data_IF_826112842447
#
_entry.id   IF_826112842447
#
_cell.length_a   1.000
_cell.length_b   1.000
_cell.length_c   1.000
_cell.angle_alpha   90.00
_cell.angle_beta   90.00
_cell.angle_gamma   90.00
#
_symmetry.space_group_name_H-M   'P 1'
#
loop_
_entity.id
_entity.type
_entity.pdbx_description
1 polymer ?
#
# COMPACT_ATOMS: atom_id res chain seq x y z
N UNK A 1 -4.79 -25.87 -5.39
CA UNK A 1 -5.04 -24.89 -4.29
C UNK A 1 -4.06 -24.91 -3.68
N UNK A 2 -3.18 -24.07 -4.02
CA UNK A 2 -1.62 -24.34 -2.27
C UNK A 2 -2.23 -23.52 -1.74
N UNK A 3 -2.25 -24.60 -0.33
CA UNK A 3 -3.22 -23.90 1.26
C UNK A 3 -1.96 -22.99 1.73
N UNK A 4 -1.91 -22.20 1.85
CA UNK A 4 -1.22 -21.40 2.77
C UNK A 4 -1.60 -21.44 4.28
N UNK A 5 -0.44 -21.11 5.30
CA UNK A 5 -0.54 -21.67 6.48
C UNK A 5 -1.08 -19.97 7.05
N UNK A 6 -0.95 -19.04 6.56
CA UNK A 6 -1.21 -17.20 6.99
C UNK A 6 -1.12 -16.46 5.83
N UNK A 7 -1.64 -15.37 5.99
CA UNK A 7 -1.46 -14.38 5.31
C UNK A 7 -0.98 -13.18 6.02
N UNK A 8 -0.24 -12.46 5.54
CA UNK A 8 0.56 -11.15 5.64
C UNK A 8 -0.10 -10.14 4.42
N UNK A 9 -0.53 -9.08 4.79
CA UNK A 9 -1.37 -7.71 3.75
C UNK A 9 -0.81 -6.72 4.26
N UNK A 10 -0.24 -6.04 3.52
CA UNK A 10 0.87 -4.80 3.78
C UNK A 10 -0.22 -4.21 3.01
N UNK A 11 -0.14 -2.65 3.27
CA UNK A 11 -0.13 -1.08 2.80
C UNK A 11 1.74 -1.36 1.64
N UNK A 12 1.47 -0.05 0.76
CA UNK A 12 2.62 0.08 -0.09
C UNK A 12 3.39 1.31 0.53
N UNK A 13 2.38 2.50 0.29
CA UNK A 13 3.26 3.61 0.88
C UNK A 13 3.80 4.21 1.54
N UNK A 14 5.17 4.22 2.44
CA UNK A 14 5.03 4.39 3.61
C UNK A 14 5.06 3.21 4.71
N UNK A 15 4.68 2.16 4.57
CA UNK A 15 4.67 0.85 5.17
C UNK A 15 5.76 -0.10 3.87
N UNK A 16 5.23 -0.83 2.77
CA UNK A 16 5.95 -1.48 2.49
C UNK A 16 7.54 -0.85 1.40
N UNK A 17 7.39 0.43 1.22
CA UNK A 17 8.24 1.63 0.62
C UNK A 17 7.90 2.79 1.33
N UNK A 18 9.17 3.39 1.36
CA UNK A 18 9.42 4.38 2.89
C UNK A 18 8.72 5.58 2.00
N UNK A 19 8.18 5.92 0.05
CA UNK A 19 8.03 6.81 -0.66
C UNK A 19 6.42 6.61 -0.31
N UNK A 20 6.00 7.80 -0.98
CA UNK A 20 4.33 8.36 -1.40
C UNK A 20 4.98 8.38 -3.01
N UNK A 21 4.17 7.12 -3.38
CA UNK A 21 4.21 7.68 -5.20
C UNK A 21 3.77 8.76 -5.71
N UNK A 22 2.80 9.25 -5.32
CA UNK A 22 2.20 10.52 -5.82
C UNK A 22 2.50 11.44 -5.57
N UNK A 23 3.54 11.52 -4.75
CA UNK A 23 4.44 12.38 -4.29
C UNK A 23 5.72 12.64 -5.73
N UNK A 24 6.18 11.49 -5.84
CA UNK A 24 7.14 11.12 -7.01
C UNK A 24 7.09 11.50 -7.95
N UNK A 25 5.37 10.92 -8.27
CA UNK A 25 4.60 11.40 -9.88
C UNK A 25 4.88 12.70 -9.81
N UNK A 26 4.07 13.54 -8.65
CA UNK A 26 4.11 15.16 -8.94
C UNK A 26 5.08 15.90 -8.81
N UNK A 27 5.99 15.19 -8.74
CA UNK A 27 7.79 16.02 -8.71
C UNK A 27 7.83 16.03 -10.25
N UNK A 28 7.60 14.76 -10.84
CA UNK A 28 7.90 15.10 -12.67
C UNK A 28 6.59 16.04 -12.89
N UNK A 29 5.54 16.28 -12.64
CA UNK A 29 5.04 17.50 -12.69
C UNK A 29 5.52 18.58 -12.53
N UNK A 30 6.43 19.51 -11.52
CA UNK A 30 6.40 20.02 -10.59
C UNK A 30 5.61 20.58 -9.72
N UNK A 31 4.69 19.40 -9.85
CA UNK A 31 3.37 19.76 -8.54
C UNK A 31 3.88 19.30 -7.05
N UNK A 32 4.77 18.77 -6.97
CA UNK A 32 4.69 18.46 -5.73
C UNK A 32 4.38 18.79 -4.00
N UNK A 33 4.17 20.36 -4.00
CA UNK A 33 3.71 20.86 -3.12
C UNK A 33 2.22 21.20 -3.07
N UNK A 34 1.68 21.17 -4.21
CA UNK A 34 -0.16 21.17 -4.38
C UNK A 34 -0.33 19.66 -4.06
N UNK A 35 -0.05 18.48 -4.34
CA UNK A 35 -0.73 17.14 -4.08
C UNK A 35 0.49 16.63 -2.69
N UNK A 36 1.12 17.02 -2.04
CA UNK A 36 1.66 17.30 -0.40
C UNK A 36 0.32 17.77 0.22
N UNK A 37 -0.33 19.20 0.19
CA UNK A 37 -0.97 19.58 0.67
C UNK A 37 -2.63 18.77 0.63
N UNK A 38 -3.01 18.54 -0.36
CA UNK A 38 -4.19 17.61 -0.75
C UNK A 38 -3.98 16.01 0.01
N UNK A 39 -2.98 15.67 0.22
CA UNK A 39 -2.40 14.25 0.73
C UNK A 39 -2.38 14.41 2.28
N UNK A 40 -2.11 15.07 2.78
CA UNK A 40 -2.01 15.85 4.20
C UNK A 40 -3.35 16.23 4.64
N UNK A 41 -4.05 17.28 3.87
CA UNK A 41 -6.02 17.37 4.17
C UNK A 41 -6.78 15.46 4.02
N UNK A 42 -5.76 15.31 3.49
CA UNK A 42 -7.18 13.66 3.27
C UNK A 42 -6.45 12.71 4.70
N UNK A 43 -5.13 13.04 5.21
CA UNK A 43 -4.20 12.06 6.17
C UNK A 43 -5.28 12.77 7.58
N UNK A 44 -5.99 13.94 7.71
CA UNK A 44 -6.57 14.48 8.49
C UNK A 44 -7.87 14.23 8.84
N UNK A 45 -8.79 13.43 7.52
CA UNK A 45 -9.97 13.37 7.12
C UNK A 45 -11.14 14.22 6.96
N UNK A 46 -10.26 15.29 6.75
CA UNK A 46 -11.03 16.75 6.09
C UNK A 46 -11.58 16.21 4.37
N UNK A 47 -11.03 15.50 3.73
CA UNK A 47 -11.69 15.05 2.45
C UNK A 47 -11.32 13.22 2.73
N UNK A 48 -12.59 12.66 1.73
CA UNK A 48 -12.64 11.38 1.57
C UNK A 48 -11.56 11.08 0.68
N UNK A 49 -11.47 9.75 0.73
CA UNK A 49 -9.83 9.15 0.14
C UNK A 49 -10.29 9.53 -1.20
N UNK A 50 -11.31 8.72 -2.06
CA UNK A 50 -11.31 8.69 -3.78
C UNK A 50 -11.66 10.29 -4.34
N UNK A 51 -12.06 11.39 -3.06
CA UNK A 51 -12.21 12.28 -4.04
C UNK A 51 -10.82 13.47 -3.93
N UNK A 52 -9.73 13.47 -2.44
CA UNK A 52 -8.78 13.41 -2.41
C UNK A 52 -8.01 12.82 -3.28
N UNK A 53 -8.11 11.44 -4.03
CA UNK A 53 -7.04 10.78 -5.12
C UNK A 53 -7.44 11.56 -5.97
N UNK A 54 -8.84 11.52 -6.51
CA UNK A 54 -8.90 11.71 -8.11
C UNK A 54 -8.26 13.34 -8.08
N UNK A 55 -8.32 14.25 -7.41
CA UNK A 55 -7.57 15.82 -6.95
C UNK A 55 -6.47 15.78 -6.98
N UNK A 56 -5.62 15.05 -6.58
CA UNK A 56 -4.17 14.42 -6.80
C UNK A 56 -3.89 14.63 -7.78
N UNK A 57 -4.90 13.21 -7.95
CA UNK A 57 -4.31 12.70 -10.25
C UNK A 57 -4.95 13.85 -11.17
N UNK A 58 -5.91 14.54 -11.07
CA UNK A 58 -6.19 15.71 -11.69
C UNK A 58 -4.75 16.74 -11.75
N UNK A 59 -3.71 16.70 -10.95
CA UNK A 59 -2.92 17.23 -10.91
C UNK A 59 -1.35 16.87 -11.53
N UNK A 60 -1.27 14.99 -12.04
CA UNK A 60 -0.75 14.70 -13.19
C UNK A 60 -0.96 14.65 -14.47
N UNK A 61 -1.72 15.42 -15.00
CA UNK A 61 -1.99 15.42 -16.13
C UNK A 61 -1.53 16.10 -17.38
N UNK A 62 -0.96 15.24 -18.60
CA UNK A 62 0.45 15.72 -18.99
C UNK A 62 1.18 14.67 -18.58
N UNK A 63 1.84 13.98 -17.99
CA UNK A 63 3.05 13.49 -17.39
C UNK A 63 3.11 12.33 -18.16
N UNK A 64 4.55 12.09 -18.94
CA UNK A 64 4.34 11.30 -19.76
C UNK A 64 5.02 9.93 -19.24
N UNK A 65 4.76 8.79 -19.81
CA UNK A 65 4.65 7.75 -18.99
C UNK A 65 6.22 7.18 -18.65
N UNK A 66 7.16 7.80 -19.47
CA UNK A 66 8.50 7.77 -19.49
C UNK A 66 9.02 8.03 -17.95
N UNK A 67 7.92 8.64 -17.08
CA UNK A 67 8.22 9.29 -15.77
C UNK A 67 8.09 8.06 -14.84
N UNK A 68 7.75 6.99 -14.91
CA UNK A 68 7.41 5.44 -14.52
C UNK A 68 8.41 5.47 -14.13
N UNK A 69 9.41 5.20 -15.32
CA UNK A 69 10.87 4.35 -15.06
C UNK A 69 11.72 5.29 -14.33
N UNK A 70 11.61 6.60 -14.29
CA UNK A 70 12.34 7.42 -13.59
C UNK A 70 11.73 7.35 -11.91
N UNK A 71 10.41 7.40 -11.40
CA UNK A 71 9.62 6.91 -10.73
C UNK A 71 10.20 6.17 -9.76
N UNK A 72 10.07 4.51 -10.60
CA UNK A 72 10.81 3.31 -10.35
C UNK A 72 11.93 3.31 -9.54
N UNK A 73 13.13 3.86 -9.80
CA UNK A 73 14.05 4.16 -9.96
C UNK A 73 14.71 4.80 -8.26
N UNK A 74 13.43 5.83 -8.19
CA UNK A 74 13.55 6.71 -6.85
C UNK A 74 13.01 5.81 -5.72
N UNK A 75 11.84 4.64 -5.99
CA UNK A 75 11.62 3.97 -4.82
C UNK A 75 12.71 3.43 -4.16
N UNK A 76 12.45 3.41 -2.41
CA UNK A 76 13.10 2.92 -1.49
C UNK A 76 12.72 2.34 -0.80
N UNK A 77 12.58 0.54 -0.33
CA UNK A 77 12.43 -0.23 -0.40
C UNK A 77 12.31 -0.23 1.54
N UNK A 78 11.46 0.00 2.40
CA UNK A 78 11.18 -0.10 4.23
C UNK A 78 12.46 -0.94 4.41
N UNK A 79 13.06 -0.57 5.21
CA UNK A 79 14.22 -1.75 6.12
C UNK A 79 13.27 -2.90 6.01
N UNK A 80 14.12 -3.81 6.16
CA UNK A 80 13.71 -5.75 6.45
C UNK A 80 12.24 -5.78 5.39
N UNK A 81 12.53 -5.29 4.88
CA UNK A 81 11.00 -5.83 3.79
C UNK A 81 11.23 -6.96 3.20
N UNK A 82 12.54 -7.54 2.75
CA UNK A 82 13.09 -8.40 2.45
C UNK A 82 13.05 -9.36 3.60
N UNK A 83 13.43 -9.43 4.41
CA UNK A 83 13.53 -10.55 5.95
C UNK A 83 12.39 -10.46 6.03
N UNK A 84 11.00 -9.54 6.27
CA UNK A 84 10.02 -10.23 6.44
C UNK A 84 9.67 -11.22 5.16
N UNK A 85 8.96 -10.56 4.17
CA UNK A 85 8.81 -11.49 2.86
C UNK A 85 9.29 -13.22 2.97
N UNK A 86 10.91 -12.99 3.27
CA UNK A 86 11.62 -14.51 3.38
C UNK A 86 11.21 -14.70 4.21
N UNK A 87 10.80 -14.52 5.60
CA UNK A 87 10.19 -15.20 6.78
C UNK A 87 9.35 -15.49 6.86
N UNK A 88 8.11 -14.96 6.12
CA UNK A 88 6.89 -15.46 5.97
C UNK A 88 6.72 -16.50 4.73
N UNK A 89 7.78 -16.46 3.36
CA UNK A 89 7.56 -17.93 2.99
C UNK A 89 8.17 -18.35 3.80
N UNK A 90 8.99 -18.90 4.41
CA UNK A 90 9.63 -20.07 5.11
C UNK A 90 9.20 -20.35 5.61
N UNK A 91 7.84 -20.18 6.36
CA UNK A 91 6.99 -20.85 7.67
C UNK A 91 5.55 -20.62 6.71
N UNK A 92 5.54 -20.78 5.17
CA UNK A 92 5.00 -21.51 4.63
C UNK A 92 3.31 -20.26 4.16
N UNK A 93 3.88 -19.12 5.02
CA UNK A 93 3.10 -18.22 4.72
C UNK A 93 2.58 -16.93 2.95
N UNK A 94 1.78 -16.33 3.00
CA UNK A 94 1.73 -15.38 1.38
C UNK A 94 1.71 -13.99 1.37
N UNK A 95 2.52 -13.24 0.57
CA UNK A 95 2.58 -12.02 1.08
C UNK A 95 1.61 -11.51 0.37
N UNK A 96 0.70 -10.57 0.65
CA UNK A 96 0.12 -9.37 -0.11
C UNK A 96 0.45 -7.93 -0.21
N UNK A 97 -0.23 -7.61 -1.04
CA UNK A 97 -0.37 -5.75 -0.83
C UNK A 97 -1.42 -5.13 -1.33
N UNK A 98 -1.57 -4.31 -0.46
CA UNK A 98 -3.27 -3.67 -0.95
C UNK A 98 -2.91 -2.10 -0.70
N UNK A 99 -2.65 -1.40 -2.12
CA UNK A 99 -2.35 -0.02 -2.13
C UNK A 99 -3.73 1.14 -2.39
N UNK A 100 -3.48 2.20 -1.89
CA UNK A 100 -3.96 3.31 -2.85
C UNK A 100 -2.81 4.60 -3.64
N UNK A 101 -1.65 3.24 -3.65
CA UNK A 101 -0.52 4.00 -4.94
C UNK A 101 -1.40 3.46 -6.36
N UNK A 102 -0.34 3.19 -6.63
CA UNK A 102 -0.58 3.00 -8.64
C UNK A 102 0.49 1.69 -9.00
N UNK A 103 -0.74 0.66 -9.78
CA UNK A 103 0.06 -0.52 -10.85
C UNK A 103 0.93 0.25 -11.42
N UNK A 104 1.29 1.15 -12.23
CA UNK A 104 2.38 1.26 -13.28
C UNK A 104 3.51 1.46 -12.18
N UNK A 105 3.67 1.76 -11.14
CA UNK A 105 4.79 1.13 -9.92
C UNK A 105 4.92 -0.16 -9.25
N UNK A 106 3.88 -0.19 -9.16
CA UNK A 106 3.90 -1.93 -8.18
C UNK A 106 3.99 -2.79 -8.33
N UNK A 107 3.29 -3.25 -9.92
CA UNK A 107 3.94 -4.08 -10.89
C UNK A 107 5.24 -4.22 -10.78
N UNK A 108 5.87 -3.54 -11.16
CA UNK A 108 7.63 -3.69 -10.99
C UNK A 108 8.80 -3.94 -9.55
N UNK A 109 7.65 -3.50 -8.75
CA UNK A 109 8.49 -3.09 -7.28
C UNK A 109 7.76 -4.28 -6.70
N UNK A 110 6.73 -4.64 -6.62
CA UNK A 110 6.14 -5.51 -5.90
C UNK A 110 7.15 -7.15 -5.63
N UNK A 111 7.04 -7.53 -7.20
CA UNK A 111 7.71 -9.17 -6.88
C UNK A 111 9.07 -8.77 -6.57
N UNK A 112 9.99 -8.17 -6.88
CA UNK A 112 11.27 -7.79 -6.53
C UNK A 112 11.84 -7.54 -4.79
N UNK A 113 10.75 -7.31 -4.33
CA UNK A 113 10.23 -7.72 -2.40
C UNK A 113 9.73 -9.01 -1.92
N UNK A 114 9.38 -9.66 -3.00
CA UNK A 114 9.14 -10.98 -3.09
C UNK A 114 7.43 -10.83 -2.21
N UNK A 115 6.50 -10.00 -3.08
CA UNK A 115 5.33 -9.94 -2.97
C UNK A 115 4.67 -10.92 -3.68
N UNK A 116 3.58 -11.72 -3.37
CA UNK A 116 3.29 -12.74 -4.48
C UNK A 116 1.72 -11.88 -4.84
N UNK A 117 1.32 -11.28 -4.28
CA UNK A 117 -0.13 -10.60 -4.52
C UNK A 117 -0.04 -9.26 -4.29
N UNK A 118 -0.69 -8.26 -5.56
CA UNK A 118 -0.84 -7.10 -5.42
C UNK A 118 -2.13 -6.58 -5.82
N UNK A 119 -2.57 -5.77 -5.06
CA UNK A 119 -4.17 -4.82 -5.82
C UNK A 119 -3.27 -3.16 -5.75
N UNK A 120 -3.60 -2.22 -6.46
CA UNK A 120 -3.68 -0.69 -6.22
C UNK A 120 -4.81 -0.28 -7.33
N UNK A 121 -4.64 0.94 -7.06
CA UNK A 121 -4.91 1.88 -8.54
C UNK A 121 -4.49 2.15 -9.90
N UNK A 122 -5.03 2.10 -10.87
CA UNK A 122 -4.62 2.83 -12.21
C UNK A 122 -4.83 4.12 -12.69
N UNK A 123 -3.17 4.49 -13.33
CA UNK A 123 -3.45 5.46 -14.08
C UNK A 123 -4.02 5.44 -15.33
N UNK A 124 -4.93 6.28 -15.38
CA UNK A 124 -5.41 5.92 -17.24
C UNK A 124 -3.85 6.97 -18.31
N UNK A 125 -4.18 6.48 -19.51
CA UNK A 125 -3.10 6.78 -20.19
C UNK A 125 -3.85 6.95 -21.70
N UNK A 126 -3.68 7.97 -21.96
CA UNK A 126 -3.52 8.67 -23.21
C UNK A 126 -2.77 9.20 -23.93
N UNK A 127 -2.30 8.71 -25.44
CA UNK A 127 -0.99 9.35 -26.56
C UNK A 127 -0.27 9.72 -25.99
N UNK A 128 0.36 8.46 -24.72
CA UNK A 128 1.41 8.28 -24.42
C UNK A 128 1.99 9.19 -22.77
N UNK A 129 0.77 9.69 -22.44
CA UNK A 129 0.52 10.91 -21.45
C UNK A 129 -0.53 10.49 -20.52
N UNK A 130 -0.28 10.82 -18.80
CA UNK A 130 -1.29 10.84 -17.75
C UNK A 130 -2.59 11.31 -18.51
N UNK A 131 -3.64 10.90 -18.15
CA UNK A 131 -5.05 12.04 -18.47
C UNK A 131 -5.17 12.57 -17.30
N UNK A 132 -4.68 12.60 -16.25
CA UNK A 132 -5.19 13.13 -14.96
C UNK A 132 -6.07 12.54 -14.39
N UNK A 133 -6.71 10.94 -14.64
CA UNK A 133 -7.66 10.78 -14.10
C UNK A 133 -7.52 9.27 -13.97
N UNK A 134 -8.05 8.62 -12.90
CA UNK A 134 -8.10 7.05 -12.23
C UNK A 134 -8.44 6.50 -12.68
N UNK A 135 -8.04 5.05 -13.60
CA UNK A 135 -9.19 4.09 -14.29
C UNK A 135 -9.45 3.08 -13.36
N UNK A 136 -10.65 2.57 -13.81
CA UNK A 136 -11.86 1.62 -12.82
C UNK A 136 -12.07 2.30 -11.75
N UNK A 137 -12.00 1.19 -10.40
CA UNK A 137 -12.54 1.21 -9.11
C UNK A 137 -11.50 1.61 -8.60
N UNK A 138 -11.68 2.37 -7.18
CA UNK A 138 -10.60 2.89 -6.42
C UNK A 138 -10.47 2.01 -5.42
N UNK A 139 -9.31 1.44 -4.97
CA UNK A 139 -8.25 0.88 -3.86
C UNK A 139 -8.54 2.00 -2.85
N UNK A 140 -9.94 2.06 -1.70
CA UNK A 140 -9.60 2.77 -0.81
C UNK A 140 -9.71 1.93 0.45
N UNK A 141 -10.30 2.15 1.58
CA UNK A 141 -9.95 1.08 3.08
C UNK A 141 -11.04 0.01 2.44
N UNK A 142 -11.93 0.17 2.21
CA UNK A 142 -13.18 -0.73 2.11
C UNK A 142 -12.57 -1.66 0.93
N UNK A 143 -12.07 -2.23 0.12
CA UNK A 143 -11.57 -2.25 -1.00
C UNK A 143 -10.04 -2.89 -0.04
N UNK A 144 -8.98 -2.73 0.57
CA UNK A 144 -8.29 -2.95 1.25
C UNK A 144 -8.91 -4.05 2.70
N UNK A 145 -9.72 -4.03 2.80
CA UNK A 145 -10.11 -4.99 3.81
C UNK A 145 -11.22 -6.06 3.17
N UNK A 146 -11.81 -6.03 1.66
CA UNK A 146 -12.11 -6.82 0.93
C UNK A 146 -11.09 -7.55 0.24
N UNK A 147 -9.61 -7.21 -0.41
CA UNK A 147 -8.88 -7.87 -0.57
C UNK A 147 -7.85 -8.76 0.11
N UNK A 148 -8.11 -8.47 1.63
CA UNK A 148 -7.48 -9.17 2.54
C UNK A 148 -8.38 -10.10 2.91
N UNK A 149 -9.79 -10.09 2.57
CA UNK A 149 -10.56 -11.32 3.03
C UNK A 149 -10.95 -12.20 1.69
N UNK A 150 -10.66 -11.54 0.36
CA UNK A 150 -10.77 -13.04 -0.73
C UNK A 150 -9.42 -13.14 -0.66
N UNK A 151 -8.63 -12.72 -0.55
CA UNK A 151 -7.09 -13.30 -0.57
C UNK A 151 -6.87 -14.68 0.68
N UNK A 152 -7.39 -14.10 1.75
CA UNK A 152 -7.47 -15.33 2.92
C UNK A 152 -8.34 -16.62 2.40
N UNK A 153 -9.54 -16.19 2.08
CA UNK A 153 -10.41 -17.03 1.10
C UNK A 153 -9.96 -18.19 0.14
N UNK A 154 -9.48 -17.53 -0.76
CA UNK A 154 -8.96 -18.28 -1.92
C UNK A 154 -7.74 -19.06 -1.46
N UNK A 155 -6.76 -18.88 -0.73
CA UNK A 155 -5.81 -19.40 -0.10
C UNK A 155 -6.08 -20.62 1.34
N UNK A 156 -7.16 -20.25 1.51
CA UNK A 156 -7.78 -21.24 2.70
C UNK A 156 -7.32 -20.76 3.91
N UNK A 157 -7.23 -19.31 4.30
CA UNK A 157 -6.56 -19.51 5.63
C UNK A 157 -7.05 -18.66 6.24
N UNK A 158 -7.38 -19.15 7.68
CA UNK A 158 -8.44 -18.81 8.72
C UNK A 158 -8.23 -17.15 8.90
N UNK A 159 -9.26 -16.25 9.51
CA UNK A 159 -9.39 -15.34 9.62
C UNK A 159 -8.18 -14.57 10.35
N UNK A 160 -8.36 -15.81 11.78
CA UNK A 160 -7.25 -15.26 12.47
C UNK A 160 -5.89 -15.30 12.26
N UNK A 161 -5.53 -16.01 11.31
CA UNK A 161 -3.85 -16.60 10.79
C UNK A 161 -3.87 -15.37 9.41
N UNK A 162 -4.53 -14.36 10.06
CA UNK A 162 -4.25 -12.89 8.88
C UNK A 162 -3.45 -11.67 9.73
N UNK A 163 -2.80 -11.36 9.09
CA UNK A 163 -1.99 -10.14 9.52
C UNK A 163 -2.20 -8.86 8.78
N UNK A 164 -2.55 -7.54 8.84
CA UNK A 164 -2.65 -6.47 8.42
C UNK A 164 -2.10 -5.34 8.60
N UNK A 165 -1.21 -4.72 8.26
CA UNK A 165 0.48 -3.81 8.15
C UNK A 165 0.19 -2.35 7.57
N UNK A 166 -0.51 -1.30 8.28
CA UNK A 166 -0.39 -0.22 7.48
C UNK A 166 -0.23 0.77 8.45
N UNK A 167 0.19 2.06 7.76
CA UNK A 167 0.56 3.43 8.51
C UNK A 167 -0.44 4.60 8.75
N UNK A 168 -1.34 4.38 7.25
CA UNK A 168 -3.17 5.34 7.06
C UNK A 168 -4.30 5.05 8.02
N UNK A 169 -5.14 6.23 8.22
CA UNK A 169 -6.79 5.71 8.43
C UNK A 169 -7.14 4.98 7.62
N UNK A 170 -6.91 4.59 6.54
CA UNK A 170 -7.14 4.16 5.00
C UNK A 170 -7.00 2.19 5.00
N UNK A 171 -6.18 1.89 6.34
CA UNK A 171 -5.70 0.75 6.56
C UNK A 171 -6.53 0.24 8.17
N UNK A 172 -6.74 1.12 8.59
CA UNK A 172 -7.67 0.82 9.35
C UNK A 172 -9.28 -0.13 8.95
N UNK A 173 -9.73 -0.05 8.15
CA UNK A 173 -10.33 -1.30 7.72
C UNK A 173 -10.30 -2.79 7.52
N UNK A 174 -9.25 -2.63 7.04
CA UNK A 174 -8.06 -3.81 6.56
C UNK A 174 -7.38 -4.85 7.86
N UNK A 175 -7.40 -3.80 9.04
CA UNK A 175 -6.53 -4.19 10.16
C UNK A 175 -7.57 -4.67 11.38
N UNK A 176 -9.16 -4.04 10.81
CA UNK A 176 -10.20 -4.56 11.89
C UNK A 176 -10.54 -5.65 11.37
N UNK A 177 -10.40 -6.39 10.32
CA UNK A 177 -10.78 -7.85 10.16
C UNK A 177 -10.06 -8.36 9.85
N UNK A 178 -8.52 -8.31 10.06
CA UNK A 178 -7.17 -9.42 10.49
C UNK A 178 -7.09 -9.98 11.25
N UNK A 179 -6.58 -10.74 11.72
CA UNK A 179 -6.20 -11.81 12.85
C UNK A 179 -5.31 -10.73 13.85
N UNK A 180 -4.77 -9.91 12.95
CA UNK A 180 -3.82 -9.05 14.02
C UNK A 180 -3.28 -7.87 13.26
N UNK A 181 -3.86 -6.52 13.44
CA UNK A 181 -4.07 -5.23 12.81
C UNK A 181 -2.42 -4.71 13.20
N UNK A 182 -1.62 -4.40 12.49
CA UNK A 182 0.00 -3.90 13.14
C UNK A 182 -0.16 -2.52 12.51
N UNK A 183 0.26 -1.15 13.08
CA UNK A 183 0.24 0.57 13.04
C UNK A 183 1.54 0.33 12.79
N UNK A 184 2.27 0.28 12.07
CA UNK A 184 3.27 0.68 11.01
C UNK A 184 3.95 2.03 10.73
N UNK A 185 4.98 2.51 11.13
CA UNK A 185 5.17 4.33 11.42
C UNK A 185 3.79 4.72 11.12
N UNK A 186 3.29 4.46 11.69
CA UNK A 186 1.93 5.30 11.80
C UNK A 186 1.74 6.73 12.37
N UNK A 187 0.60 7.10 11.95
CA UNK A 187 -0.09 8.66 12.71
C UNK A 187 -0.75 8.15 13.66
N UNK A 188 -0.84 8.59 14.46
CA UNK A 188 -1.61 9.27 15.74
C UNK A 188 -2.64 8.46 15.92
N UNK A 189 -3.74 8.97 14.94
CA UNK A 189 -4.72 8.16 15.12
C UNK A 189 -5.33 6.85 15.00
N UNK A 190 -3.96 6.68 14.13
CA UNK A 190 -3.89 4.50 13.50
C UNK A 190 -3.51 4.01 14.68
N UNK A 191 -2.64 5.00 15.30
CA UNK A 191 -2.02 4.07 16.08
C UNK A 191 -2.83 3.87 18.00
N UNK A 192 -3.97 4.95 17.97
CA UNK A 192 -4.72 4.61 18.68
C UNK A 192 -6.09 3.57 18.53
N UNK A 193 -5.75 3.24 17.18
CA UNK A 193 -6.93 1.81 16.55
C UNK A 193 -6.57 0.79 16.09
N UNK A 194 -5.41 0.60 16.42
CA UNK A 194 -4.82 -0.73 16.03
C UNK A 194 -4.17 -1.75 17.08
N UNK A 195 -4.17 -2.78 17.17
CA UNK A 195 -3.87 -4.25 18.01
C UNK A 195 -2.19 -3.58 18.47
N UNK A 196 -1.73 -3.39 17.60
CA UNK A 196 -0.48 -3.22 18.12
C UNK A 196 0.53 -2.20 17.10
N UNK A 197 1.26 -1.13 18.20
CA UNK A 197 2.20 -0.40 16.63
C UNK A 197 3.58 -0.80 16.98
N UNK A 198 3.83 -0.64 16.38
CA UNK A 198 5.71 -0.95 15.84
C UNK A 198 6.50 0.42 15.66
N UNK A 199 7.21 0.30 16.40
CA UNK A 199 8.10 1.70 17.00
C UNK A 199 9.66 2.10 15.73
N UNK A 200 10.24 1.24 15.84
CA UNK A 200 10.79 1.40 14.53
C UNK A 200 10.67 1.10 13.18
N UNK A 201 11.18 1.88 12.25
CA UNK A 201 10.54 1.45 10.81
C UNK A 201 11.54 0.60 10.20
N UNK A 202 11.25 -0.68 10.58
CA UNK A 202 11.97 -1.81 10.09
C UNK A 202 10.84 -3.23 10.42
N UNK A 203 10.63 -3.45 9.21
CA UNK A 203 9.64 -4.70 9.09
C UNK A 203 10.25 -5.85 9.16
N UNK A 204 11.84 -5.58 9.53
CA UNK A 204 12.15 -6.93 10.77
C UNK A 204 11.54 -7.37 11.47
N UNK A 205 10.96 -6.05 12.66
CA UNK A 205 10.48 -6.08 14.09
C UNK A 205 8.87 -6.70 14.09
N UNK A 206 9.05 -7.06 12.65
CA UNK A 206 7.27 -7.93 12.85
C UNK A 206 7.82 -9.61 12.29
N UNK A 207 8.75 -10.30 12.08
CA UNK A 207 9.07 -11.52 12.19
C UNK A 207 9.11 -12.05 13.62
N UNK A 208 8.97 -11.71 14.75
CA UNK A 208 8.74 -12.53 15.81
C UNK A 208 7.39 -12.58 15.85
N UNK A 209 6.13 -11.83 15.73
CA UNK A 209 4.90 -11.65 15.55
C UNK A 209 4.39 -12.69 14.43
N UNK A 210 4.83 -13.54 13.45
CA UNK A 210 4.47 -14.37 12.15
C UNK A 210 4.29 -15.61 13.22
N UNK A 211 3.42 -16.08 12.78
CA UNK A 211 2.77 -17.63 12.90
C UNK A 211 4.26 -18.71 12.64
#
# INVERSE_FOLDING_TARGET
>A
VTTARFLVVLDADSTLIRNEVIELLAEEAGRRTEVQAATEAAMRGEIDFATSLRSRVATLAGVPVEAFARVRARVEPTPGVRDLTTAVHARGGVVGVVSGGFHEILDDVAPGLGVDRWRANRLEVADGALTGRVGGDIVDGAAKAFWLRTWAEELGVAPHATIAIGDGANDLPMMAVAGLGLAFNAKPAVRESASLVIGPVDLGTVIPLLP
#
